data_IF_706114985497
#
_entry.id   IF_706114985497
#
_cell.length_a   1.000
_cell.length_b   1.000
_cell.length_c   1.000
_cell.angle_alpha   90.00
_cell.angle_beta   90.00
_cell.angle_gamma   90.00
#
_symmetry.space_group_name_H-M   'P 1'
#
loop_
_entity.id
_entity.type
_entity.pdbx_description
1 polymer ?
#
# COMPACT_ATOMS: atom_id res chain seq x y z
N UNK A 1 1.21 12.65 7.11
CA UNK A 1 0.80 12.28 5.72
C UNK A 1 1.15 13.22 4.59
N UNK A 2 2.03 12.74 3.49
CA UNK A 2 2.61 13.59 2.23
C UNK A 2 1.54 14.16 1.80
N UNK A 3 1.33 15.39 1.66
CA UNK A 3 0.40 15.59 0.64
C UNK A 3 1.31 16.03 -0.63
N UNK A 4 0.61 15.33 -2.12
CA UNK A 4 1.14 15.00 -3.07
C UNK A 4 0.31 15.92 -4.06
N UNK A 5 0.97 16.48 -5.71
CA UNK A 5 0.42 17.45 -5.95
C UNK A 5 1.21 16.69 -7.99
N UNK A 6 -0.01 16.24 -8.80
CA UNK A 6 0.43 15.83 -9.49
C UNK A 6 0.64 16.71 -10.78
N UNK A 7 1.60 16.49 -11.29
CA UNK A 7 2.70 17.09 -12.04
C UNK A 7 2.23 16.84 -13.87
N UNK A 8 1.85 17.09 -15.25
CA UNK A 8 1.75 16.67 -16.03
C UNK A 8 3.27 17.70 -16.96
N UNK A 9 4.02 16.49 -17.52
CA UNK A 9 5.13 17.35 -18.36
C UNK A 9 6.84 16.09 -18.17
N UNK A 10 7.29 16.04 -19.44
CA UNK A 10 8.47 15.41 -19.33
C UNK A 10 9.75 15.71 -18.72
N UNK A 11 9.36 17.00 -18.60
CA UNK A 11 10.49 17.90 -17.84
C UNK A 11 10.78 18.07 -15.58
N UNK A 12 9.23 17.26 -15.42
CA UNK A 12 9.16 16.88 -14.13
C UNK A 12 9.83 15.87 -13.55
N UNK A 13 10.70 15.95 -12.99
CA UNK A 13 10.89 14.94 -12.07
C UNK A 13 9.93 13.89 -11.09
N UNK A 14 9.67 12.80 -11.01
CA UNK A 14 9.00 11.65 -10.03
C UNK A 14 8.51 12.38 -9.23
N UNK A 15 9.73 13.09 -8.26
CA UNK A 15 9.35 13.55 -6.92
C UNK A 15 9.98 14.83 -7.17
N UNK A 16 9.66 16.51 -7.15
CA UNK A 16 9.92 17.31 -6.93
C UNK A 16 10.50 18.29 -5.98
N UNK A 17 10.91 19.86 -5.87
CA UNK A 17 10.92 19.80 -4.59
C UNK A 17 10.12 20.61 -3.63
N UNK A 18 9.85 19.99 -2.32
CA UNK A 18 8.47 20.29 -1.85
C UNK A 18 8.65 21.90 -0.90
N UNK A 19 7.15 22.12 -1.40
CA UNK A 19 6.66 23.34 -1.17
C UNK A 19 5.84 23.90 0.43
N UNK A 20 6.04 24.38 1.19
CA UNK A 20 5.17 24.88 1.80
C UNK A 20 3.50 25.93 1.58
N UNK A 21 2.59 25.23 1.36
CA UNK A 21 1.21 25.87 1.17
C UNK A 21 0.74 26.38 2.17
N UNK A 22 -0.49 27.11 2.09
CA UNK A 22 -1.44 27.49 3.09
C UNK A 22 -2.81 26.74 2.86
N UNK A 23 -2.93 25.91 4.16
CA UNK A 23 -4.51 24.82 4.07
C UNK A 23 -5.70 26.07 4.80
N UNK A 24 -6.86 25.64 4.19
CA UNK A 24 -7.53 25.89 4.80
C UNK A 24 -8.41 24.33 5.46
N UNK A 25 -8.65 24.56 6.95
CA UNK A 25 -9.60 23.19 7.24
C UNK A 25 -11.04 24.05 8.43
N UNK A 26 -11.96 23.48 7.85
CA UNK A 26 -13.02 24.28 8.93
C UNK A 26 -13.07 25.77 9.07
N UNK A 27 -13.09 25.79 7.74
CA UNK A 27 -13.32 27.52 8.01
C UNK A 27 -11.90 28.51 8.49
N UNK A 28 -10.58 27.98 9.08
CA UNK A 28 -9.66 28.18 10.05
C UNK A 28 -8.14 27.87 8.78
N UNK A 29 -7.68 29.62 8.54
CA UNK A 29 -6.76 29.42 7.14
C UNK A 29 -5.36 29.15 8.52
N UNK A 30 -4.47 28.09 8.18
CA UNK A 30 -3.55 27.91 8.69
C UNK A 30 -2.22 28.31 7.58
N UNK A 31 -1.36 29.15 7.80
CA UNK A 31 -0.42 29.42 6.49
C UNK A 31 0.54 28.85 6.84
N UNK A 32 1.47 28.42 5.96
CA UNK A 32 1.91 27.12 5.27
C UNK A 32 1.65 26.18 6.26
N UNK A 33 0.64 25.85 6.32
CA UNK A 33 -0.30 24.10 7.11
C UNK A 33 0.43 23.19 6.18
N UNK A 34 0.88 22.99 5.23
CA UNK A 34 1.30 21.50 4.47
C UNK A 34 2.24 21.99 3.68
N UNK A 35 3.03 20.69 4.05
CA UNK A 35 4.07 20.55 2.86
C UNK A 35 3.63 19.85 1.56
N UNK A 36 3.48 20.87 0.18
CA UNK A 36 3.08 19.78 -1.52
C UNK A 36 4.46 19.04 -1.85
N UNK A 37 4.38 18.24 -1.92
CA UNK A 37 5.42 17.46 -2.97
C UNK A 37 4.96 17.01 -4.48
N UNK A 38 5.61 17.83 -5.39
CA UNK A 38 4.94 18.35 -6.56
C UNK A 38 5.82 16.28 -7.61
N UNK A 39 4.59 15.69 -8.28
CA UNK A 39 5.02 14.47 -8.67
C UNK A 39 4.78 14.53 -9.67
N UNK A 40 6.07 14.20 -10.54
CA UNK A 40 5.99 14.12 -12.06
C UNK A 40 5.39 12.78 -13.00
N UNK A 41 3.73 12.87 -13.28
CA UNK A 41 3.29 11.67 -13.52
C UNK A 41 3.64 11.38 -15.03
N UNK A 42 4.27 11.93 -16.09
CA UNK A 42 4.53 11.25 -17.03
C UNK A 42 5.58 10.48 -17.00
N UNK A 43 6.80 10.97 -16.12
CA UNK A 43 7.69 10.05 -16.09
C UNK A 43 7.38 8.29 -15.39
N UNK A 44 6.85 8.73 -14.30
CA UNK A 44 6.34 7.49 -13.17
C UNK A 44 5.61 6.93 -14.56
N UNK A 45 4.34 7.20 -15.39
CA UNK A 45 3.94 6.32 -16.08
C UNK A 45 4.67 5.96 -16.72
N UNK A 46 5.87 6.48 -17.70
CA UNK A 46 6.62 5.60 -18.56
C UNK A 46 7.61 4.64 -18.45
N UNK A 47 8.51 4.86 -16.55
CA UNK A 47 8.75 3.88 -16.13
C UNK A 47 7.68 2.28 -15.60
N UNK A 48 6.67 2.85 -15.18
CA UNK A 48 5.82 1.50 -14.94
C UNK A 48 5.18 0.99 -16.62
N UNK A 49 5.18 1.51 -17.33
CA UNK A 49 5.11 0.80 -18.88
C UNK A 49 6.50 0.51 -19.41
N UNK A 50 6.95 0.79 -19.29
CA UNK A 50 8.51 0.24 -19.23
C UNK A 50 8.48 -1.37 -18.70
N UNK A 51 8.07 -1.20 -17.54
CA UNK A 51 8.44 -2.53 -16.12
C UNK A 51 7.31 -3.29 -16.87
N UNK A 52 6.25 -2.62 -16.87
CA UNK A 52 4.84 -3.80 -17.22
C UNK A 52 5.02 -4.66 -19.01
N UNK A 53 5.77 -3.62 -19.95
CA UNK A 53 6.64 -4.28 -21.12
C UNK A 53 7.39 -5.98 -20.85
N UNK A 54 8.47 -5.61 -19.42
CA UNK A 54 9.45 -6.80 -19.28
C UNK A 54 8.55 -7.93 -18.70
N UNK A 55 7.44 -7.50 -18.03
CA UNK A 55 6.31 -8.41 -17.27
C UNK A 55 5.70 -9.50 -18.16
N UNK A 56 5.69 -9.27 -19.57
CA UNK A 56 4.55 -10.26 -20.16
C UNK A 56 5.14 -11.49 -20.64
N UNK A 57 6.38 -11.29 -20.70
CA UNK A 57 7.24 -12.86 -20.84
C UNK A 57 7.37 -13.54 -19.37
N UNK A 58 6.76 -12.89 -18.92
CA UNK A 58 6.78 -14.48 -17.58
C UNK A 58 8.30 -14.67 -16.47
N UNK A 59 8.73 -15.31 -15.43
CA UNK A 59 9.33 -15.46 -15.45
C UNK A 59 10.50 -16.75 -16.51
N UNK A 60 12.03 -16.53 -16.47
CA UNK A 60 12.92 -17.79 -17.30
C UNK A 60 12.59 -18.99 -16.89
N UNK A 61 13.03 -19.81 -17.15
CA UNK A 61 13.77 -21.04 -17.17
C UNK A 61 13.90 -21.29 -15.50
N UNK A 62 14.92 -20.29 -14.45
CA UNK A 62 14.99 -20.51 -13.38
C UNK A 62 14.05 -19.89 -12.96
N UNK A 63 12.46 -19.47 -13.12
CA UNK A 63 11.68 -19.07 -12.17
C UNK A 63 11.98 -17.41 -12.05
N UNK A 64 12.66 -16.84 -12.31
CA UNK A 64 13.40 -15.30 -12.35
C UNK A 64 12.62 -14.30 -13.48
N UNK A 65 12.18 -13.21 -12.61
CA UNK A 65 11.54 -12.07 -13.98
C UNK A 65 12.62 -11.38 -14.29
N UNK A 66 12.97 -10.90 -15.43
CA UNK A 66 13.93 -10.11 -15.81
C UNK A 66 13.74 -8.79 -15.51
N UNK A 67 15.28 -8.18 -14.77
CA UNK A 67 15.77 -6.89 -14.28
C UNK A 67 14.48 -6.03 -14.56
N UNK A 68 13.85 -4.89 -13.34
CA UNK A 68 12.89 -3.83 -13.67
C UNK A 68 11.60 -4.84 -14.05
N UNK A 69 11.22 -5.88 -14.17
CA UNK A 69 9.97 -6.48 -14.60
C UNK A 69 9.07 -5.43 -12.88
N UNK A 70 7.62 -6.08 -13.11
CA UNK A 70 6.88 -5.90 -12.26
C UNK A 70 6.59 -7.39 -11.44
N UNK A 71 7.01 -7.39 -10.20
CA UNK A 71 5.91 -8.01 -8.94
C UNK A 71 4.24 -7.75 -8.80
N UNK A 72 3.58 -8.68 -8.98
CA UNK A 72 2.69 -8.30 -9.01
C UNK A 72 1.63 -9.94 -7.97
N UNK A 73 1.10 -10.00 -6.83
CA UNK A 73 0.51 -10.60 -6.66
C UNK A 73 -0.90 -11.21 -7.45
N UNK A 74 -1.21 -12.94 -6.87
CA UNK A 74 -2.35 -13.70 -7.84
C UNK A 74 -3.75 -13.18 -8.02
N UNK A 75 -3.95 -11.89 -7.09
CA UNK A 75 -5.15 -11.18 -6.52
C UNK A 75 -5.04 -10.03 -7.70
N UNK A 76 -4.42 -9.78 -8.22
CA UNK A 76 -4.53 -8.86 -9.52
C UNK A 76 -5.20 -9.59 -10.63
N UNK A 77 -6.04 -9.30 -11.08
CA UNK A 77 -7.09 -9.74 -12.23
C UNK A 77 -6.94 -9.02 -13.18
N UNK A 78 -7.63 -9.25 -14.42
CA UNK A 78 -7.69 -8.34 -15.93
C UNK A 78 -8.19 -6.66 -15.22
N UNK A 79 -9.16 -6.72 -14.38
CA UNK A 79 -9.46 -5.76 -13.77
C UNK A 79 -8.65 -4.44 -13.36
N UNK A 80 -7.71 -5.35 -12.38
CA UNK A 80 -6.52 -4.75 -11.97
C UNK A 80 -5.94 -3.55 -12.82
N UNK A 81 -5.36 -4.97 -14.13
CA UNK A 81 -4.48 -4.38 -15.15
C UNK A 81 -5.08 -3.34 -15.69
N UNK A 82 -6.30 -3.29 -15.94
CA UNK A 82 -7.32 -2.28 -17.23
C UNK A 82 -7.16 -1.12 -16.16
N UNK A 83 -7.37 -1.02 -14.85
CA UNK A 83 -7.28 -0.10 -14.34
C UNK A 83 -5.57 0.44 -14.25
N UNK A 84 -4.37 -0.31 -14.53
CA UNK A 84 -3.00 0.45 -14.15
C UNK A 84 -2.62 0.77 -15.29
N UNK A 85 -3.30 0.23 -16.71
CA UNK A 85 -3.08 0.66 -18.28
C UNK A 85 -4.04 1.65 -18.34
N UNK A 86 -4.68 2.09 -18.19
CA UNK A 86 -6.17 3.02 -18.51
C UNK A 86 -5.70 3.99 -19.09
N UNK A 87 -4.02 4.71 -19.23
CA UNK A 87 -3.67 5.77 -20.07
C UNK A 87 -2.76 5.65 -21.00
N UNK A 88 -3.55 5.81 -22.44
CA UNK A 88 -1.93 5.95 -23.28
C UNK A 88 -1.39 6.78 -23.87
N UNK A 89 -0.17 6.65 -24.56
CA UNK A 89 0.81 7.64 -24.53
C UNK A 89 0.67 8.08 -26.37
N UNK A 90 0.16 9.14 -26.92
CA UNK A 90 -0.49 9.71 -28.02
C UNK A 90 0.40 11.30 -28.13
N UNK A 91 0.90 11.15 -29.70
CA UNK A 91 1.02 12.15 -30.19
C UNK A 91 0.07 13.08 -30.33
N UNK A 92 0.13 14.68 -29.81
CA UNK A 92 -0.86 15.33 -29.65
C UNK A 92 -0.37 16.67 -31.27
N UNK A 93 -1.38 17.07 -31.60
CA UNK A 93 -0.75 18.16 -32.49
C UNK A 93 -1.18 19.62 -32.12
N UNK A 94 -0.16 20.22 -32.10
CA UNK A 94 -0.17 21.55 -31.72
C UNK A 94 -0.32 22.85 -32.63
N UNK A 95 -1.11 23.85 -32.41
CA UNK A 95 -1.36 24.90 -33.25
C UNK A 95 -0.18 25.66 -33.83
N UNK A 96 0.96 25.54 -33.19
CA UNK A 96 2.03 25.77 -34.12
C UNK A 96 2.96 24.74 -34.99
N UNK A 97 2.34 23.69 -35.24
CA UNK A 97 2.56 22.30 -35.96
C UNK A 97 3.59 21.65 -35.05
N UNK A 98 3.84 21.81 -34.19
CA UNK A 98 4.49 20.70 -33.36
C UNK A 98 4.17 19.62 -32.87
N UNK A 99 4.18 18.54 -32.68
CA UNK A 99 3.97 17.20 -31.86
C UNK A 99 4.53 17.27 -30.22
N UNK A 100 3.63 17.32 -29.69
CA UNK A 100 4.03 16.93 -28.14
C UNK A 100 2.99 15.50 -27.83
N UNK A 101 4.08 14.61 -26.98
CA UNK A 101 3.53 13.32 -26.67
C UNK A 101 3.02 13.68 -24.96
N UNK A 102 1.58 13.29 -25.17
CA UNK A 102 0.68 13.17 -23.97
C UNK A 102 -0.06 12.35 -24.16
N UNK A 103 -0.26 12.14 -22.48
CA UNK A 103 -1.09 10.70 -21.94
C UNK A 103 -2.28 10.98 -21.93
N UNK A 104 -3.01 10.24 -22.64
CA UNK A 104 -4.84 10.66 -22.61
C UNK A 104 -5.61 9.32 -22.01
N UNK A 105 -6.27 9.46 -21.37
CA UNK A 105 -7.72 8.38 -20.50
C UNK A 105 -8.43 8.52 -21.12
N UNK A 106 -8.98 7.09 -21.58
CA UNK A 106 -10.63 7.17 -21.84
C UNK A 106 -11.42 7.99 -20.96
N UNK A 107 -12.94 7.99 -21.55
CA UNK A 107 -13.50 8.88 -20.26
C UNK A 107 -14.27 7.56 -19.27
N UNK A 108 -14.78 6.42 -20.25
CA UNK A 108 -15.31 5.53 -19.17
C UNK A 108 -14.37 4.60 -18.89
N UNK A 109 -13.44 4.83 -18.51
CA UNK A 109 -12.09 4.08 -17.68
C UNK A 109 -11.41 4.42 -16.53
N UNK A 110 -12.07 4.09 -15.28
CA UNK A 110 -11.11 3.96 -13.98
C UNK A 110 -9.75 3.81 -14.43
N UNK A 111 -9.05 4.97 -13.82
CA UNK A 111 -7.82 4.28 -13.40
C UNK A 111 -6.84 4.72 -12.17
N UNK A 112 -7.60 4.41 -11.17
CA UNK A 112 -7.25 4.69 -9.68
C UNK A 112 -6.00 3.42 -9.19
N UNK A 113 -5.71 2.51 -9.83
CA UNK A 113 -4.53 1.65 -9.74
C UNK A 113 -3.21 2.47 -10.68
N UNK A 114 -3.29 2.83 -11.43
CA UNK A 114 -2.48 3.92 -12.27
C UNK A 114 -2.14 4.64 -11.39
N UNK A 115 -2.99 6.05 -10.69
CA UNK A 115 -2.68 6.88 -9.81
C UNK A 115 -1.99 6.43 -8.47
N UNK A 116 -2.62 5.15 -8.25
CA UNK A 116 -2.42 4.56 -7.10
C UNK A 116 -0.71 4.11 -7.00
N UNK A 117 -0.26 3.59 -8.09
CA UNK A 117 1.19 3.13 -8.33
C UNK A 117 2.15 4.36 -8.51
N UNK A 118 1.76 5.39 -9.42
CA UNK A 118 2.52 6.71 -9.58
C UNK A 118 2.78 7.17 -8.10
N UNK A 119 1.70 7.17 -7.18
CA UNK A 119 2.10 7.99 -6.33
C UNK A 119 2.80 6.95 -5.41
N UNK A 120 3.03 5.66 -5.43
CA UNK A 120 3.51 4.85 -4.55
C UNK A 120 5.22 4.27 -4.86
N UNK A 121 5.43 4.93 -6.47
CA UNK A 121 6.43 4.88 -6.93
C UNK A 121 7.27 6.54 -6.49
N UNK A 122 6.39 7.60 -6.36
CA UNK A 122 7.08 8.99 -5.79
C UNK A 122 7.46 8.94 -4.38
N UNK A 123 6.95 8.01 -3.84
CA UNK A 123 7.08 7.57 -2.49
C UNK A 123 8.21 6.72 -2.20
N UNK A 124 8.25 5.92 -2.86
CA UNK A 124 9.17 4.72 -2.77
C UNK A 124 10.88 5.58 -2.67
N UNK A 125 10.96 6.59 -3.77
CA UNK A 125 11.70 7.85 -4.27
C UNK A 125 12.00 8.49 -3.09
N UNK A 126 11.28 9.07 -2.56
CA UNK A 126 10.89 9.64 -0.90
C UNK A 126 12.00 9.32 0.09
N UNK A 127 11.33 7.84 0.33
CA UNK A 127 12.17 6.77 0.92
C UNK A 127 13.31 6.46 0.72
N UNK A 128 14.16 6.39 -0.66
CA UNK A 128 15.27 6.07 -1.29
C UNK A 128 15.48 4.49 -1.28
N UNK A 129 13.98 4.20 -1.45
CA UNK A 129 14.45 2.89 -1.46
C UNK A 129 15.19 1.93 -2.98
N UNK A 130 15.57 3.13 -3.89
CA UNK A 130 16.53 2.63 -5.28
C UNK A 130 18.28 2.48 -4.30
N UNK A 131 18.03 3.03 -3.16
CA UNK A 131 19.70 2.90 -2.39
C UNK A 131 19.71 1.73 -1.66
N UNK A 132 18.67 0.75 -1.27
CA UNK A 132 18.82 -0.51 -0.44
C UNK A 132 19.46 -1.05 -1.22
N UNK A 133 20.79 -1.27 -0.12
CA UNK A 133 21.64 -3.01 -0.49
C UNK A 133 20.53 -4.54 -0.18
N UNK A 134 21.19 -5.35 -0.63
CA UNK A 134 20.86 -6.76 -0.44
C UNK A 134 20.73 -7.27 1.14
N UNK A 135 21.39 -6.45 1.81
CA UNK A 135 21.07 -6.48 3.05
C UNK A 135 20.52 -5.72 4.47
N UNK A 136 20.24 -4.76 3.67
CA UNK A 136 18.95 -4.06 4.27
C UNK A 136 17.54 -4.76 3.73
N UNK A 137 17.43 -5.41 2.34
CA UNK A 137 16.56 -5.76 1.91
C UNK A 137 16.21 -6.91 3.06
N UNK A 138 17.16 -7.85 2.54
CA UNK A 138 17.37 -9.17 3.32
C UNK A 138 16.52 -8.76 5.41
N UNK A 139 16.78 -7.87 5.87
CA UNK A 139 16.66 -7.27 6.98
C UNK A 139 15.36 -7.03 7.66
N UNK A 140 14.91 -6.27 6.47
CA UNK A 140 13.66 -5.80 6.08
C UNK A 140 12.06 -6.94 5.59
N UNK A 141 12.99 -7.78 4.76
CA UNK A 141 12.23 -9.22 4.60
C UNK A 141 11.73 -10.09 6.16
N UNK A 142 12.79 -9.92 6.69
CA UNK A 142 12.96 -11.16 7.97
C UNK A 142 11.69 -9.73 9.26
N UNK A 143 12.28 -8.56 9.15
CA UNK A 143 11.42 -8.07 10.38
C UNK A 143 9.92 -8.61 9.59
N UNK A 144 9.45 -8.16 8.15
CA UNK A 144 8.46 -8.13 7.98
C UNK A 144 7.56 -9.97 7.87
N UNK A 145 8.40 -10.57 7.68
CA UNK A 145 7.90 -12.14 7.02
C UNK A 145 7.77 -12.92 8.52
N UNK A 146 8.57 -12.33 9.60
CA UNK A 146 8.12 -12.84 10.84
C UNK A 146 6.71 -13.52 11.47
N UNK A 147 6.80 -14.32 11.91
CA UNK A 147 5.42 -14.94 12.28
C UNK A 147 4.71 -13.76 12.94
N UNK A 148 3.08 -13.74 12.78
CA UNK A 148 2.50 -12.48 12.70
C UNK A 148 2.28 -12.10 14.11
N UNK A 149 2.40 -13.56 15.18
CA UNK A 149 2.12 -13.71 16.79
C UNK A 149 2.83 -12.72 17.19
N UNK A 150 4.04 -11.85 17.02
CA UNK A 150 4.73 -11.05 17.25
C UNK A 150 5.42 -9.62 17.40
N UNK A 151 4.25 -9.30 16.22
CA UNK A 151 4.25 -7.99 15.89
C UNK A 151 2.80 -7.45 16.17
N UNK A 152 1.97 -8.19 15.86
CA UNK A 152 0.23 -7.73 15.66
C UNK A 152 -0.47 -8.36 16.96
N UNK A 153 -0.45 -7.64 18.27
CA UNK A 153 -0.93 -8.39 19.16
C UNK A 153 -2.93 -8.50 18.61
N UNK A 154 -3.10 -9.26 18.88
CA UNK A 154 -4.19 -9.45 18.05
C UNK A 154 -5.54 -8.20 18.51
N UNK A 155 -5.92 -7.84 17.13
CA UNK A 155 -6.95 -6.84 17.51
C UNK A 155 -8.41 -7.34 18.59
N UNK A 156 -8.46 -9.04 18.50
CA UNK A 156 -9.64 -9.54 19.14
C UNK A 156 -8.97 -9.39 20.30
N UNK A 157 -8.18 -9.20 21.09
CA UNK A 157 -7.76 -9.77 22.24
C UNK A 157 -8.13 -7.97 22.90
N UNK A 158 -8.00 -6.95 22.19
CA UNK A 158 -8.11 -5.40 22.76
C UNK A 158 -9.45 -5.48 23.27
N UNK A 159 -10.29 -6.36 22.30
CA UNK A 159 -12.00 -6.07 22.65
C UNK A 159 -12.66 -7.54 23.69
N UNK A 160 -12.14 -8.21 23.42
CA UNK A 160 -11.97 -9.82 24.42
C UNK A 160 -12.15 -9.19 26.24
N UNK A 161 -13.12 -9.70 26.41
CA UNK A 161 -12.91 -9.65 27.85
C UNK A 161 -11.68 -10.05 28.37
N UNK A 162 -11.09 -9.51 29.65
CA UNK A 162 -9.57 -10.50 29.47
C UNK A 162 -10.18 -11.26 30.67
N UNK A 163 -9.91 -13.13 29.91
CA UNK A 163 -10.08 -13.85 30.76
C UNK A 163 -9.94 -13.98 32.33
N UNK A 164 -8.88 -13.07 32.77
CA UNK A 164 -8.54 -12.96 34.22
C UNK A 164 -10.04 -12.26 35.09
N UNK A 165 -10.42 -11.84 34.43
CA UNK A 165 -11.68 -11.10 35.01
C UNK A 165 -13.41 -11.80 34.47
N UNK A 166 -13.13 -13.04 34.58
CA UNK A 166 -14.33 -14.04 34.07
C UNK A 166 -14.86 -14.14 35.38
N UNK A 167 -15.26 -13.63 36.20
CA UNK A 167 -15.67 -13.73 37.99
C UNK A 167 -17.06 -14.76 37.96
N UNK A 168 -17.99 -14.44 37.05
CA UNK A 168 -19.10 -15.43 36.79
C UNK A 168 -18.64 -16.96 36.20
N UNK A 169 -17.46 -17.27 35.42
CA UNK A 169 -16.90 -18.46 35.34
C UNK A 169 -16.31 -19.08 36.05
N UNK A 170 -15.64 -18.23 36.98
CA UNK A 170 -14.85 -18.80 38.37
C UNK A 170 -15.73 -19.52 39.20
N UNK A 171 -16.80 -18.69 39.82
CA UNK A 171 -17.97 -18.70 40.05
C UNK A 171 -18.75 -20.45 39.90
N UNK A 172 -19.08 -20.35 39.00
CA UNK A 172 -19.78 -21.53 38.45
C UNK A 172 -18.85 -22.82 38.38
N UNK A 173 -17.62 -22.70 37.92
CA UNK A 173 -16.29 -23.73 38.41
C UNK A 173 -16.55 -23.95 39.82
N UNK A 174 -16.73 -23.46 40.91
CA UNK A 174 -16.06 -23.70 41.96
C UNK A 174 -17.86 -24.02 42.71
N UNK A 175 -19.24 -23.73 41.97
CA UNK A 175 -19.97 -24.64 42.41
C UNK A 175 -20.45 -25.92 42.13
N UNK A 176 -19.72 -25.79 40.60
CA UNK A 176 -19.80 -27.81 40.43
C UNK A 176 -18.80 -28.78 40.67
N UNK A 177 -17.48 -28.14 41.25
CA UNK A 177 -16.80 -28.71 42.02
C UNK A 177 -17.34 -29.08 43.65
N UNK A 178 -17.91 -28.29 44.10
CA UNK A 178 -18.46 -28.03 44.94
C UNK A 178 -19.79 -29.18 45.43
N UNK A 179 -20.64 -28.95 44.27
CA UNK A 179 -21.48 -30.15 44.00
C UNK A 179 -21.16 -31.43 43.87
N UNK A 180 -20.10 -31.66 43.21
CA UNK A 180 -19.03 -33.11 42.68
C UNK A 180 -18.74 -33.39 44.30
N UNK A 181 -18.02 -32.93 45.08
CA UNK A 181 -17.52 -33.35 46.34
C UNK A 181 -18.92 -33.65 47.31
N UNK A 182 -19.80 -33.14 47.35
CA UNK A 182 -20.99 -33.45 48.03
C UNK A 182 -21.59 -34.77 47.74
N UNK A 183 -21.95 -34.75 46.47
CA UNK A 183 -22.57 -36.29 45.76
C UNK A 183 -21.36 -37.67 46.05
N UNK A 184 -20.03 -36.71 45.62
CA UNK A 184 -19.26 -38.15 46.41
C UNK A 184 -19.06 -38.70 47.93
N UNK A 185 -19.52 -37.33 48.40
CA UNK A 185 -19.75 -38.10 50.12
C UNK A 185 -21.02 -39.04 49.92
N UNK A 186 -22.01 -38.26 49.79
CA UNK A 186 -23.09 -39.06 49.81
C UNK A 186 -23.05 -40.45 49.29
N UNK A 187 -22.16 -40.56 48.45
CA UNK A 187 -22.19 -42.26 47.48
C UNK A 187 -21.35 -42.97 48.54
N UNK A 188 -21.00 -42.51 49.49
CA UNK A 188 -19.88 -43.81 50.35
C UNK A 188 -20.61 -43.10 52.15
N UNK A 189 -21.72 -43.10 52.14
CA UNK A 189 -22.55 -43.20 53.59
C UNK A 189 -23.61 -44.27 53.51
#
# INVERSE_FOLDING_TARGET
MLATDGRDGWNVPILGTPKRVDVTVSGKSAKNGAMLWPVGTFQAKSELYGSLRKTIGGPDDTGMLPLGAGHFPDACDEAFFRQLTAESLTLKEMRDGRSKRVWVKPKDQPNEQLDMWVINRAMAYHLRLDHYGQEKWKRLAEERMSEPEQLQRDLGRLWAPNPAEDTQAKEARAKYLDMMERMARNLNS
#
